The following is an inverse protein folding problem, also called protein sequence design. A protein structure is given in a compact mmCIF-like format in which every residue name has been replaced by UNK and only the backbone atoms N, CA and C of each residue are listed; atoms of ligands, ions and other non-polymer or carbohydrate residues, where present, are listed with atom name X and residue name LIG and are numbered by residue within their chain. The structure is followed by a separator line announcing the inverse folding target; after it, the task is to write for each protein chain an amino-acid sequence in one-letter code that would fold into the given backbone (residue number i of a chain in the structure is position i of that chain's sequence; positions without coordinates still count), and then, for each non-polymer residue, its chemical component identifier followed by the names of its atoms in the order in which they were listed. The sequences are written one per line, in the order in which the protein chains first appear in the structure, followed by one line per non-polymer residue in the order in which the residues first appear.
data_IF_868710831560
#
_entry.id   IF_868710831560
#
_cell.length_a   1.000
_cell.length_b   1.000
_cell.length_c   1.000
_cell.angle_alpha   90.00
_cell.angle_beta   90.00
_cell.angle_gamma   90.00
#
_symmetry.space_group_name_H-M   'P 1'
#
loop_
_entity.id
_entity.type
_entity.pdbx_description
1 polymer ?
#
# COMPACT_ATOMS: atom_id res chain seq x y z
N UNK A 1 -19.36 -14.63 1.79
CA UNK A 1 -18.71 -15.72 0.62
C UNK A 1 -17.67 -15.21 0.16
N UNK A 2 -16.40 -14.80 0.61
CA UNK A 2 -15.29 -14.18 -0.25
C UNK A 2 -14.81 -14.80 -0.97
N UNK A 3 -14.17 -14.38 -2.13
CA UNK A 3 -13.78 -15.35 -2.97
C UNK A 3 -12.33 -14.49 -3.22
N UNK A 4 -11.11 -15.82 -2.82
CA UNK A 4 -9.85 -15.54 -3.48
C UNK A 4 -10.57 -15.73 -5.24
N UNK A 5 -10.17 -14.67 -5.56
CA UNK A 5 -10.02 -14.82 -7.39
C UNK A 5 -9.24 -15.82 -7.31
N UNK A 6 -9.38 -16.71 -8.03
CA UNK A 6 -8.67 -17.90 -9.00
C UNK A 6 -9.15 -16.96 -10.19
N UNK A 7 -8.62 -16.44 -10.95
CA UNK A 7 -8.57 -16.12 -12.24
C UNK A 7 -8.36 -17.09 -13.50
N UNK A 8 -9.62 -17.45 -13.31
CA UNK A 8 -9.62 -18.66 -14.43
C UNK A 8 -9.02 -18.30 -15.77
N UNK A 9 -7.54 -19.24 -16.41
CA UNK A 9 -7.29 -18.76 -17.40
C UNK A 9 -8.38 -18.88 -18.70
N UNK A 10 -8.71 -18.03 -19.29
CA UNK A 10 -9.08 -17.78 -20.57
C UNK A 10 -8.49 -16.82 -21.86
N UNK A 11 -7.73 -17.58 -22.52
CA UNK A 11 -6.91 -16.56 -24.07
C UNK A 11 -5.76 -16.14 -24.15
N UNK A 12 -4.87 -16.02 -23.66
CA UNK A 12 -3.48 -15.46 -24.17
C UNK A 12 -2.72 -16.42 -24.66
N UNK A 13 -2.20 -17.35 -25.41
CA UNK A 13 -0.96 -17.95 -25.84
C UNK A 13 0.02 -16.71 -25.97
N UNK A 14 0.85 -16.28 -25.78
CA UNK A 14 2.36 -16.21 -26.47
C UNK A 14 3.58 -16.77 -25.86
N UNK A 15 3.98 -17.57 -27.20
CA UNK A 15 5.70 -18.05 -26.95
C UNK A 15 6.35 -17.84 -26.20
N UNK A 16 6.92 -19.06 -25.11
CA UNK A 16 8.19 -18.86 -24.20
C UNK A 16 9.51 -19.24 -25.27
N UNK A 17 10.60 -18.09 -24.65
CA UNK A 17 12.02 -18.51 -25.69
C UNK A 17 12.77 -19.07 -23.96
N UNK A 18 13.70 -19.86 -24.24
CA UNK A 18 14.39 -21.19 -23.17
C UNK A 18 15.81 -20.57 -23.12
N UNK A 19 16.18 -19.84 -22.36
CA UNK A 19 17.69 -20.06 -21.51
C UNK A 19 17.98 -19.82 -20.13
N UNK A 20 18.51 -20.58 -19.21
CA UNK A 20 19.82 -21.19 -19.08
C UNK A 20 20.44 -20.88 -18.65
N UNK A 21 20.39 -21.42 -17.09
CA UNK A 21 21.69 -21.39 -15.92
C UNK A 21 22.84 -21.81 -16.21
N UNK A 22 24.13 -21.67 -15.44
CA UNK A 22 24.77 -22.60 -14.62
C UNK A 22 25.07 -21.54 -13.04
N UNK A 23 25.43 -22.02 -12.27
CA UNK A 23 25.77 -22.52 -11.41
C UNK A 23 26.74 -21.40 -10.59
N UNK A 24 27.06 -21.78 -9.08
CA UNK A 24 28.35 -21.28 -7.83
C UNK A 24 27.91 -22.56 -7.87
N UNK A 25 29.21 -22.80 -6.64
CA UNK A 25 29.23 -22.27 -5.87
C UNK A 25 31.00 -21.97 -5.60
N UNK A 26 31.59 -21.43 -4.13
CA UNK A 26 32.61 -21.63 -3.20
C UNK A 26 32.54 -20.64 -2.11
N UNK A 27 32.79 -21.04 -0.69
CA UNK A 27 32.63 -21.26 0.84
C UNK A 27 33.75 -19.86 1.16
N UNK A 28 33.87 -19.95 2.14
CA UNK A 28 35.17 -19.06 3.28
C UNK A 28 34.73 -18.17 3.61
N UNK A 29 35.08 -17.30 5.16
CA UNK A 29 34.74 -17.75 6.02
C UNK A 29 35.81 -16.09 6.91
N UNK A 30 35.16 -16.36 8.25
CA UNK A 30 35.60 -15.74 9.34
C UNK A 30 35.89 -13.82 9.23
N UNK A 31 35.86 -13.67 10.35
CA UNK A 31 35.77 -13.46 12.02
C UNK A 31 36.15 -12.01 12.29
N UNK A 32 34.68 -11.32 12.76
CA UNK A 32 34.90 -9.65 13.69
C UNK A 32 35.96 -10.40 14.58
N UNK A 33 36.22 -8.59 15.33
CA UNK A 33 35.50 -7.87 16.50
C UNK A 33 35.27 -6.51 16.33
N UNK A 34 33.97 -6.57 17.29
CA UNK A 34 34.12 -5.18 18.55
C UNK A 34 34.81 -3.76 18.20
N UNK A 35 34.01 -3.05 18.41
CA UNK A 35 34.21 -1.05 18.69
C UNK A 35 32.40 -0.71 19.11
N UNK A 36 32.60 -0.71 20.45
CA UNK A 36 31.61 0.73 20.67
C UNK A 36 31.74 0.78 22.51
N UNK A 37 31.33 1.90 22.92
CA UNK A 37 31.11 3.35 22.43
C UNK A 37 31.61 4.42 23.00
N UNK A 38 31.89 6.12 22.78
CA UNK A 38 31.94 6.53 23.72
C UNK A 38 30.46 7.89 23.70
N UNK A 39 30.06 8.55 24.82
CA UNK A 39 29.28 9.13 24.87
C UNK A 39 28.98 10.72 24.74
N UNK A 40 28.05 11.69 25.04
CA UNK A 40 27.69 12.64 25.57
C UNK A 40 26.75 13.47 24.94
N UNK A 41 26.51 14.67 25.61
CA UNK A 41 25.15 14.53 26.52
C UNK A 41 23.89 15.48 26.02
N UNK A 42 22.83 15.11 26.62
CA UNK A 42 21.24 15.84 26.85
C UNK A 42 21.39 17.78 27.26
N UNK A 43 21.50 18.71 26.58
CA UNK A 43 20.97 19.86 27.07
C UNK A 43 20.37 20.73 26.14
N UNK A 44 19.25 21.46 26.38
CA UNK A 44 18.41 21.91 27.12
C UNK A 44 16.93 22.88 26.66
N UNK A 45 15.59 22.54 26.67
CA UNK A 45 14.70 23.68 27.02
C UNK A 45 15.29 25.38 27.89
N UNK A 46 14.75 26.29 27.40
CA UNK A 46 13.47 26.36 28.45
C UNK A 46 12.75 27.23 27.59
N UNK A 47 11.09 27.33 27.64
CA UNK A 47 10.35 27.81 29.02
C UNK A 47 10.00 29.28 28.64
N UNK A 48 8.41 29.37 28.17
CA UNK A 48 7.50 30.26 28.36
C UNK A 48 7.61 31.88 28.26
N UNK A 49 6.52 32.47 27.68
CA UNK A 49 5.61 33.44 27.17
C UNK A 49 5.63 34.60 28.61
N UNK A 50 4.60 35.89 28.26
CA UNK A 50 3.51 35.81 27.62
C UNK A 50 3.02 37.08 26.96
N UNK A 51 1.80 37.72 26.23
CA UNK A 51 1.27 38.54 25.84
C UNK A 51 2.31 40.03 24.71
N UNK A 52 0.77 40.54 23.80
CA UNK A 52 -0.38 41.04 23.68
C UNK A 52 -1.14 40.82 22.44
N UNK A 53 -1.90 40.73 21.91
CA UNK A 53 -3.74 40.79 21.67
C UNK A 53 -3.36 42.21 20.41
N UNK A 54 -4.04 42.28 19.97
CA UNK A 54 -5.24 42.99 19.28
C UNK A 54 -5.93 42.47 17.92
N UNK A 55 -7.59 42.60 18.38
CA UNK A 55 -8.67 41.93 17.65
C UNK A 55 -8.63 42.34 16.15
N UNK A 56 -9.02 41.28 14.95
CA UNK A 56 -10.14 41.44 14.13
C UNK A 56 -11.03 40.02 13.96
N UNK A 57 -12.41 39.75 14.66
CA UNK A 57 -13.53 38.89 14.58
C UNK A 57 -14.21 38.92 13.03
N UNK A 58 -14.71 37.99 12.67
CA UNK A 58 -14.93 37.69 11.40
C UNK A 58 -16.17 38.26 10.41
N UNK A 59 -15.97 38.33 9.25
CA UNK A 59 -17.55 38.31 8.27
C UNK A 59 -17.47 36.92 8.09
N UNK A 60 -18.81 36.27 7.77
CA UNK A 60 -19.21 35.23 7.79
C UNK A 60 -18.85 34.87 5.93
N UNK A 61 -17.96 35.02 5.30
CA UNK A 61 -18.04 35.39 4.22
C UNK A 61 -18.65 33.49 3.55
N UNK A 62 -19.85 33.24 3.20
CA UNK A 62 -20.01 31.71 2.79
C UNK A 62 -18.88 31.44 1.45
N UNK A 63 -17.68 30.87 2.08
CA UNK A 63 -16.75 29.93 2.01
C UNK A 63 -17.58 28.64 2.01
N UNK A 64 -17.98 28.57 0.61
CA UNK A 64 -18.19 26.68 0.60
C UNK A 64 -16.94 25.61 0.87
N UNK A 65 -17.19 25.11 2.24
CA UNK A 65 -16.23 25.04 2.41
C UNK A 65 -16.22 23.68 1.94
N UNK A 66 -15.77 23.44 0.27
CA UNK A 66 -14.57 22.19 0.38
C UNK A 66 -13.75 21.74 0.86
N UNK A 67 -13.56 21.68 2.38
CA UNK A 67 -12.91 21.29 3.16
C UNK A 67 -12.41 19.80 2.40
N UNK A 68 -10.97 19.83 1.89
CA UNK A 68 -10.12 18.41 1.53
C UNK A 68 -10.30 18.45 2.99
N UNK A 69 -10.87 17.42 3.80
CA UNK A 69 -11.18 16.86 4.82
C UNK A 69 -9.66 16.04 4.72
N UNK A 70 -8.16 16.58 5.35
CA UNK A 70 -7.69 16.10 5.56
C UNK A 70 -7.76 14.64 6.59
N UNK A 71 -8.06 13.39 6.37
CA UNK A 71 -8.83 12.80 7.09
C UNK A 71 -7.79 12.47 7.97
N UNK A 72 -7.95 12.28 9.28
CA UNK A 72 -6.56 11.85 10.39
C UNK A 72 -5.55 10.27 9.77
N UNK A 73 -4.64 10.48 9.62
CA UNK A 73 -4.12 9.21 9.16
C UNK A 73 -4.07 7.76 10.40
N UNK A 74 -4.86 7.89 11.37
CA UNK A 74 -4.74 6.99 12.80
C UNK A 74 -6.16 6.66 12.32
N UNK A 75 -6.91 7.14 11.80
CA UNK A 75 -8.62 7.42 11.74
C UNK A 75 -8.69 6.12 10.60
N UNK A 76 -7.93 6.89 9.10
CA UNK A 76 -7.81 5.83 8.11
C UNK A 76 -6.82 4.79 9.01
N UNK A 77 -5.87 4.62 8.73
CA UNK A 77 -5.32 3.41 9.72
C UNK A 77 -5.86 2.26 10.15
N UNK A 78 -7.04 2.34 11.55
CA UNK A 78 -7.58 2.34 11.95
C UNK A 78 -9.16 1.39 11.29
N UNK A 79 -9.70 2.52 10.04
CA UNK A 79 -10.26 2.01 9.12
C UNK A 79 -9.84 0.87 8.48
N UNK A 80 -8.57 0.36 7.67
CA UNK A 80 -7.81 0.39 7.12
C UNK A 80 -7.76 -1.11 7.98
N UNK A 81 -7.19 -1.32 9.07
CA UNK A 81 -6.45 -2.51 9.77
C UNK A 81 -8.23 -3.32 10.08
N UNK A 82 -9.03 -2.68 10.54
CA UNK A 82 -10.30 -3.12 11.21
C UNK A 82 -11.23 -3.65 10.27
N UNK A 83 -10.84 -3.33 8.30
CA UNK A 83 -11.26 -3.85 7.15
C UNK A 83 -10.36 -5.54 7.09
N UNK A 84 -8.87 -4.80 7.23
CA UNK A 84 -8.17 -6.20 6.81
C UNK A 84 -8.31 -7.40 8.10
N UNK A 85 -8.58 -7.34 9.67
CA UNK A 85 -8.66 -8.41 9.78
C UNK A 85 -9.87 -9.09 10.23
N UNK A 86 -11.35 -8.58 9.11
CA UNK A 86 -12.37 -9.43 8.65
C UNK A 86 -12.33 -10.36 7.92
N UNK A 87 -10.73 -10.47 7.26
CA UNK A 87 -10.15 -11.56 6.38
C UNK A 87 -9.46 -12.46 6.59
N UNK A 88 -9.17 -13.76 6.25
CA UNK A 88 -8.97 -14.82 7.19
C UNK A 88 -7.37 -14.78 6.68
N UNK A 89 -7.18 -14.26 5.86
CA UNK A 89 -5.52 -13.83 5.31
C UNK A 89 -4.96 -12.89 6.20
N UNK A 90 -5.37 -12.13 6.94
CA UNK A 90 -4.80 -10.94 7.77
C UNK A 90 -4.94 -11.21 8.94
N UNK A 91 -6.64 -11.52 9.62
CA UNK A 91 -6.59 -12.05 10.71
C UNK A 91 -5.96 -12.14 11.90
N UNK A 92 -4.71 -13.35 11.28
CA UNK A 92 -3.91 -13.94 11.78
C UNK A 92 -2.32 -13.18 12.33
N UNK A 93 -2.07 -12.07 11.28
CA UNK A 93 -0.83 -11.05 11.16
C UNK A 93 -1.05 -9.91 12.08
N UNK A 94 0.18 -10.31 12.90
CA UNK A 94 0.81 -9.15 13.89
C UNK A 94 0.21 -7.95 13.54
N UNK A 95 0.15 -6.66 14.80
CA UNK A 95 -0.35 -5.36 14.41
C UNK A 95 1.31 -4.75 13.78
N UNK A 96 2.45 -5.13 13.76
CA UNK A 96 3.92 -4.69 13.40
C UNK A 96 3.34 -5.28 12.08
N UNK A 97 3.34 -6.40 11.13
CA UNK A 97 2.72 -6.68 10.15
C UNK A 97 1.57 -6.13 9.40
N UNK A 98 0.99 -5.94 9.66
CA UNK A 98 -0.20 -4.60 9.38
C UNK A 98 0.54 -3.61 9.27
N UNK A 99 0.97 -2.79 10.19
CA UNK A 99 1.67 -1.68 10.33
C UNK A 99 2.97 -1.20 9.32
N UNK A 100 3.59 -2.39 9.24
CA UNK A 100 4.31 -2.43 7.56
C UNK A 100 3.90 -2.40 6.36
N UNK A 101 2.65 -2.84 6.21
CA UNK A 101 1.98 -2.69 4.42
C UNK A 101 0.89 -1.52 5.10
N UNK A 102 0.39 -0.97 5.90
CA UNK A 102 -0.66 0.02 5.83
C UNK A 102 0.10 1.58 5.64
N UNK A 103 0.64 1.24 6.65
CA UNK A 103 1.31 2.82 7.12
C UNK A 103 2.19 3.38 5.80
N UNK A 104 3.26 2.79 5.14
CA UNK A 104 3.87 3.15 4.40
C UNK A 104 2.90 3.75 2.99
N UNK A 105 1.87 2.67 2.94
CA UNK A 105 0.67 3.24 1.57
C UNK A 105 0.38 4.99 1.91
N UNK A 106 -0.20 4.77 3.26
CA UNK A 106 -0.91 6.31 3.93
C UNK A 106 -0.11 7.61 3.83
N UNK A 107 1.32 7.07 4.18
CA UNK A 107 2.19 8.05 4.45
C UNK A 107 2.88 8.53 2.53
N UNK A 108 2.60 7.98 1.95
CA UNK A 108 2.76 8.22 0.62
C UNK A 108 1.68 8.40 -0.08
N UNK A 109 0.18 8.56 0.41
CA UNK A 109 -1.07 8.85 -0.43
C UNK A 109 -1.42 7.41 -1.00
N UNK A 110 -0.78 6.78 -1.35
CA UNK A 110 -0.95 5.55 -2.11
C UNK A 110 -2.19 4.56 -1.83
N UNK A 111 -3.28 4.93 -1.53
CA UNK A 111 -4.13 3.97 -1.12
C UNK A 111 -5.44 4.36 -1.60
N UNK A 112 -6.46 3.65 -1.71
CA UNK A 112 -7.82 3.93 -2.06
C UNK A 112 -9.09 3.25 -1.11
N UNK A 113 -9.77 3.82 -0.69
CA UNK A 113 -11.07 3.21 0.18
C UNK A 113 -12.32 3.70 -0.75
N UNK A 114 -13.05 2.41 -0.37
CA UNK A 114 -14.65 2.35 -1.43
C UNK A 114 -15.24 2.07 0.40
N UNK A 115 -16.60 3.09 -0.06
CA UNK A 115 -17.21 2.60 1.12
C UNK A 115 -18.39 2.10 0.37
N UNK A 116 -19.50 1.95 1.33
CA UNK A 116 -20.95 1.32 1.70
C UNK A 116 -21.48 2.33 1.02
N UNK A 117 -22.38 2.85 0.30
CA UNK A 117 -23.71 3.35 0.08
C UNK A 117 -24.06 3.73 1.35
N UNK A 118 -24.14 4.93 2.18
CA UNK A 118 -24.95 5.36 3.44
C UNK A 118 -25.76 5.00 3.04
N UNK A 119 -26.89 3.99 4.17
CA UNK A 119 -27.95 4.03 4.11
C UNK A 119 -28.81 5.71 5.28
N UNK A 120 -30.05 5.65 4.88
CA UNK A 120 -30.52 6.86 5.98
C UNK A 120 -30.37 6.53 7.47
N UNK A 121 -29.75 5.48 7.91
CA UNK A 121 -29.47 5.03 9.23
C UNK A 121 -28.20 4.70 9.76
N UNK A 122 -27.25 4.67 8.49
CA UNK A 122 -25.90 4.18 8.94
C UNK A 122 -24.81 5.27 8.40
N UNK A 123 -23.75 5.50 8.78
CA UNK A 123 -22.90 5.86 8.43
C UNK A 123 -22.40 5.38 6.70
N UNK A 124 -21.69 5.85 6.40
CA UNK A 124 -20.68 4.81 4.93
C UNK A 124 -19.68 4.12 6.23
N UNK A 125 -19.74 2.72 5.53
CA UNK A 125 -18.60 2.03 6.01
C UNK A 125 -17.52 1.84 5.26
N UNK A 126 -16.35 1.97 5.36
CA UNK A 126 -15.39 1.02 4.47
C UNK A 126 -15.50 -0.42 4.70
N UNK A 127 -15.85 -0.93 2.76
CA UNK A 127 -15.73 -1.74 2.73
C UNK A 127 -14.86 -2.73 1.52
N UNK A 128 -14.50 -1.91 1.21
CA UNK A 128 -12.81 -1.90 0.45
C UNK A 128 -11.47 -0.90 0.40
N UNK A 129 -10.55 -1.53 0.60
CA UNK A 129 -9.40 -0.84 0.25
C UNK A 129 -8.93 -1.40 -1.10
N UNK A 130 -7.87 -0.63 -1.47
CA UNK A 130 -6.84 -0.69 -2.62
C UNK A 130 -5.58 0.21 -1.96
N UNK A 131 -4.49 -0.89 -2.41
CA UNK A 131 -2.64 -0.34 -1.90
C UNK A 131 -2.45 -0.58 -2.74
N UNK A 132 -1.12 0.53 -3.31
CA UNK A 132 -0.26 0.38 -4.49
C UNK A 132 0.83 1.18 -3.97
N UNK A 133 2.35 0.45 -4.65
CA UNK A 133 3.16 1.20 -4.70
C UNK A 133 3.82 1.77 -6.18
N UNK A 134 4.71 2.60 -5.64
CA UNK A 134 5.50 3.49 -7.29
C UNK A 134 6.83 3.35 -6.67
N UNK A 135 7.11 2.09 -7.57
CA UNK A 135 8.38 1.75 -7.13
C UNK A 135 9.27 2.14 -8.70
N UNK A 136 10.57 1.58 -8.53
CA UNK A 136 11.83 1.88 -9.68
C UNK A 136 11.86 0.54 -10.42
N UNK A 137 12.47 0.54 -11.28
CA UNK A 137 13.23 -0.30 -11.97
C UNK A 137 14.15 -1.98 -11.18
N UNK A 138 14.58 -1.05 -10.79
CA UNK A 138 15.30 -2.21 -9.32
C UNK A 138 14.32 -3.30 -8.90
N UNK A 139 13.20 -2.10 -7.74
CA UNK A 139 12.20 -2.81 -7.23
C UNK A 139 11.28 -3.33 -8.00
N UNK A 140 11.16 -3.27 -8.97
CA UNK A 140 10.20 -3.69 -9.74
C UNK A 140 10.20 -5.20 -10.38
N UNK A 141 12.03 -5.43 -10.69
CA UNK A 141 12.43 -6.53 -11.21
C UNK A 141 12.91 -7.13 -10.09
N UNK A 142 12.77 -6.92 -8.93
CA UNK A 142 12.91 -7.52 -8.01
C UNK A 142 11.62 -8.22 -7.03
N UNK A 143 10.23 -7.59 -7.49
CA UNK A 143 9.27 -7.89 -6.92
C UNK A 143 8.51 -9.06 -8.17
N UNK A 144 9.49 -8.85 -9.19
CA UNK A 144 8.80 -9.84 -10.55
C UNK A 144 9.30 -11.32 -10.36
N UNK A 145 10.27 -10.90 -9.47
CA UNK A 145 11.45 -12.35 -9.31
C UNK A 145 11.13 -12.86 -7.46
N UNK A 146 10.49 -11.92 -6.70
CA UNK A 146 9.84 -12.51 -5.75
C UNK A 146 9.13 -13.51 -5.61
N UNK A 147 9.05 -14.64 -4.16
CA UNK A 147 8.19 -15.43 -3.93
C UNK A 147 7.39 -14.77 -2.89
N UNK A 148 7.38 -13.86 -2.24
CA UNK A 148 7.20 -13.42 -1.04
C UNK A 148 5.54 -13.60 -1.24
N UNK A 149 4.86 -14.08 -0.75
CA UNK A 149 3.13 -13.52 -0.12
C UNK A 149 3.01 -13.70 1.08
N UNK A 150 2.48 -12.13 1.96
CA UNK A 150 2.19 -11.28 0.60
C UNK A 150 3.84 -10.42 0.17
N UNK A 151 3.47 -9.53 -0.20
CA UNK A 151 4.58 -8.76 -1.14
C UNK A 151 5.18 -7.93 0.38
N UNK A 152 6.52 -7.87 0.71
CA UNK A 152 6.97 -7.09 1.16
C UNK A 152 7.74 -6.16 0.79
N UNK A 153 7.52 -4.60 1.26
CA UNK A 153 8.77 -3.43 0.62
C UNK A 153 8.99 -2.85 2.15
N UNK A 154 10.25 -2.46 1.39
CA UNK A 154 10.66 -1.56 2.65
C UNK A 154 9.96 0.02 2.45
N UNK A 155 9.79 0.89 3.20
CA UNK A 155 8.98 1.71 3.36
C UNK A 155 9.68 3.10 2.41
N UNK A 156 10.64 2.97 1.66
CA UNK A 156 11.63 3.58 1.04
C UNK A 156 11.27 3.33 -0.36
N UNK A 157 11.20 2.20 -0.52
CA UNK A 157 10.48 1.39 -1.88
C UNK A 157 9.20 1.85 -2.40
N UNK A 158 8.31 2.26 -1.42
CA UNK A 158 7.07 2.78 -1.76
C UNK A 158 6.74 3.46 -2.58
N UNK A 159 7.68 4.38 -2.76
CA UNK A 159 7.27 5.60 -3.65
C UNK A 159 9.01 6.17 -4.17
N UNK A 160 9.54 5.09 -5.02
CA UNK A 160 11.15 5.17 -5.35
C UNK A 160 11.07 5.40 -6.94
N UNK A 161 9.68 4.98 -7.56
CA UNK A 161 9.71 5.35 -8.89
C UNK A 161 8.03 5.56 -9.49
N UNK A 162 8.18 5.12 -11.42
CA UNK A 162 7.27 5.65 -11.82
C UNK A 162 6.02 4.21 -11.86
N UNK A 163 7.09 2.98 -12.02
CA UNK A 163 5.81 1.86 -12.22
C UNK A 163 4.81 1.11 -10.95
N UNK A 164 3.55 1.21 -11.35
CA UNK A 164 3.16 0.67 -10.13
C UNK A 164 2.81 -0.30 -10.37
N UNK A 165 3.14 -0.82 -8.54
CA UNK A 165 2.59 -2.25 -7.96
C UNK A 165 1.12 -2.22 -7.30
N UNK A 166 0.47 -2.63 -7.99
CA UNK A 166 -1.24 -3.09 -6.88
C UNK A 166 -0.45 -4.37 -5.85
N UNK A 167 -0.34 -3.67 -4.41
CA UNK A 167 0.04 -4.26 -3.63
C UNK A 167 -1.20 -5.23 -3.01
N UNK A 168 -1.81 -4.63 -2.55
CA UNK A 168 -2.85 -5.44 -1.98
C UNK A 168 -4.66 -4.73 -2.49
N UNK A 169 -5.37 -5.44 -2.24
CA UNK A 169 -7.04 -5.29 -2.73
C UNK A 169 -7.79 -6.12 -2.03
N UNK A 170 -8.66 -5.57 -0.55
CA UNK A 170 -9.55 -5.77 0.20
C UNK A 170 -10.47 -5.59 -0.14
N UNK A 171 -11.87 -6.58 -0.33
CA UNK A 171 -12.88 -6.04 -0.28
C UNK A 171 -13.91 -7.20 -1.14
N UNK A 172 -15.18 -6.81 -1.03
CA UNK A 172 -16.31 -7.51 -2.25
C UNK A 172 -15.78 -7.24 -3.85
N UNK A 173 -15.76 -8.34 -4.55
CA UNK A 173 -15.17 -8.00 -5.55
C UNK A 173 -15.84 -7.45 -6.63
N UNK A 174 -17.07 -6.80 -6.75
CA UNK A 174 -18.18 -5.73 -7.34
C UNK A 174 -16.64 -4.33 -7.02
N UNK A 175 -16.88 -4.35 -5.46
CA UNK A 175 -16.53 -2.98 -5.02
C UNK A 175 -14.59 -3.34 -5.79
N UNK A 176 -14.01 -3.95 -5.45
CA UNK A 176 -12.61 -3.87 -5.79
C UNK A 176 -12.58 -3.44 -7.36
N UNK A 177 -13.49 -4.29 -7.76
CA UNK A 177 -13.06 -3.80 -9.93
C UNK A 177 -13.83 -2.63 -9.90
N UNK A 178 -14.85 -1.72 -9.12
CA UNK A 178 -15.47 -0.14 -9.31
C UNK A 178 -14.23 0.10 -8.82
N UNK A 179 -13.46 0.05 -7.82
CA UNK A 179 -12.32 0.62 -7.51
C UNK A 179 -11.11 0.83 -8.45
N UNK A 180 -10.60 -0.58 -8.86
CA UNK A 180 -9.91 -0.60 -9.89
C UNK A 180 -9.75 0.07 -10.84
N UNK A 181 -11.47 -0.09 -11.67
CA UNK A 181 -11.39 0.71 -12.72
C UNK A 181 -11.41 2.40 -12.79
N UNK A 182 -11.44 2.94 -11.38
CA UNK A 182 -11.42 4.14 -11.35
C UNK A 182 -9.84 4.87 -10.71
N UNK A 183 -9.46 3.68 -10.40
CA UNK A 183 -7.48 4.08 -10.12
C UNK A 183 -7.05 3.90 -11.50
N UNK A 184 -7.25 3.05 -12.22
CA UNK A 184 -6.65 2.97 -14.05
C UNK A 184 -7.19 4.43 -14.75
N UNK A 185 -8.41 4.80 -14.44
CA UNK A 185 -9.06 5.85 -15.14
C UNK A 185 -8.28 7.14 -14.80
N UNK A 186 -8.12 7.52 -13.27
CA UNK A 186 -7.82 8.35 -12.80
C UNK A 186 -6.48 8.65 -12.55
N UNK A 187 -5.72 7.57 -11.53
CA UNK A 187 -4.54 7.75 -10.35
C UNK A 187 -3.61 6.91 -11.55
N UNK A 188 -4.08 6.07 -12.32
CA UNK A 188 -2.99 5.05 -13.22
C UNK A 188 -3.06 5.49 -14.75
N UNK A 189 -3.50 6.50 -15.00
CA UNK A 189 -3.68 6.77 -17.09
C UNK A 189 -2.05 6.99 -17.06
N UNK A 190 -2.19 6.16 -18.33
CA UNK A 190 -1.01 6.82 -18.96
C UNK A 190 -0.01 5.49 -18.29
N UNK A 191 -0.18 5.16 -16.98
CA UNK A 191 1.02 4.18 -16.73
C UNK A 191 1.28 2.77 -16.52
N UNK A 192 2.10 1.76 -16.96
CA UNK A 192 1.97 0.38 -16.30
C UNK A 192 1.68 -0.19 -14.76
N UNK A 193 0.64 -0.76 -14.93
CA UNK A 193 0.35 -1.51 -13.91
C UNK A 193 0.39 -2.90 -13.00
N UNK A 194 1.03 -3.01 -12.49
CA UNK A 194 1.81 -4.67 -12.39
C UNK A 194 0.76 -5.27 -11.12
N UNK A 195 0.64 -6.55 -10.77
CA UNK A 195 -0.18 -6.93 -9.86
C UNK A 195 0.89 -8.54 -9.91
N UNK A 196 0.62 -9.01 -8.73
CA UNK A 196 1.20 -10.67 -8.60
C UNK A 196 -0.16 -11.22 -7.98
N UNK A 197 -0.75 -11.98 -9.17
CA UNK A 197 -1.60 -13.23 -9.41
C UNK A 197 -1.06 -14.52 -8.57
N UNK A 198 -1.98 -14.70 -7.29
CA UNK A 198 -1.76 -16.77 -7.42
C UNK A 198 -2.87 -17.23 -8.33
N UNK A 199 -2.36 -17.78 -8.97
CA UNK A 199 -3.10 -18.97 -9.96
C UNK A 199 -4.09 -19.92 -8.99
N UNK A 200 -5.03 -20.90 -9.77
CA UNK A 200 -5.72 -21.73 -9.07
C UNK A 200 -4.53 -23.23 -8.60
N UNK A 201 -3.63 -23.51 -9.28
CA UNK A 201 -2.32 -24.24 -8.75
C UNK A 201 -1.58 -24.03 -7.81
N UNK A 202 -1.95 -22.52 -7.20
CA UNK A 202 -0.75 -21.36 -6.19
C UNK A 202 0.60 -20.97 -6.50
N UNK A 203 0.74 -21.00 -8.18
CA UNK A 203 1.95 -20.22 -8.71
C UNK A 203 1.69 -18.85 -8.72
N UNK A 204 2.78 -17.92 -8.44
CA UNK A 204 2.19 -16.24 -8.52
C UNK A 204 3.02 -16.66 -10.12
N UNK A 205 2.33 -15.70 -11.02
CA UNK A 205 2.30 -14.66 -11.75
C UNK A 205 2.16 -13.50 -11.80
N UNK A 206 2.87 -12.54 -12.69
CA UNK A 206 2.94 -10.95 -12.67
C UNK A 206 1.75 -10.98 -13.58
N UNK A 207 1.02 -10.08 -13.58
CA UNK A 207 0.03 -9.35 -14.45
C UNK A 207 -0.31 -8.02 -14.56
N UNK A 208 0.01 -7.63 -15.87
CA UNK A 208 -0.15 -6.13 -16.43
C UNK A 208 -1.76 -5.49 -16.31
N UNK A 209 -2.21 -4.96 -15.34
CA UNK A 209 -3.67 -4.41 -15.43
C UNK A 209 -3.55 -3.30 -16.43
N UNK A 210 -4.34 -3.46 -17.32
CA UNK A 210 -5.05 -2.71 -17.92
C UNK A 210 -6.49 -2.51 -18.18
N UNK A 211 -6.98 -1.09 -18.30
CA UNK A 211 -8.37 -0.89 -18.38
C UNK A 211 -8.86 -1.16 -19.48
N UNK A 212 -10.00 -2.18 -19.20
CA UNK A 212 -10.71 -2.67 -20.56
C UNK A 212 -11.87 -1.34 -20.48
#
# INVERSE_FOLDING_TARGET
MFVQLKWGAAGMFFKSKKESAPDRPSTSSLESPIGTPAPSPSTSQPAVDPLSTDASGPTPVARSKRRNVRRDPAAVFGEVVGLLMRNKRYRELSIADLEWLVVPALKSNQFALAYSKASEAKQARTVGVALWACVDEATDRQLMQSRDNPIRLKPEQWNSGKIVWLIDAVGPQDVIRGTLARLLKNEFAGREVRMASIDAEGVRSVRNLTAA
#
